data_IF_841915690143
#
_entry.id   IF_841915690143
#
_cell.length_a   1.000
_cell.length_b   1.000
_cell.length_c   1.000
_cell.angle_alpha   90.00
_cell.angle_beta   90.00
_cell.angle_gamma   90.00
#
_symmetry.space_group_name_H-M   'P 1'
#
loop_
_entity.id
_entity.type
_entity.pdbx_description
1 polymer ?
#
# COMPACT_ATOMS: atom_id res chain seq x y z
N UNK A 1 4.52 -40.89 41.53
CA UNK A 1 3.86 -39.81 40.26
C UNK A 1 4.57 -40.71 39.28
N UNK A 2 3.48 -41.03 38.25
CA UNK A 2 4.11 -41.03 36.69
C UNK A 2 4.58 -40.28 35.99
N UNK A 3 5.92 -40.54 35.84
CA UNK A 3 6.84 -39.31 34.39
C UNK A 3 6.11 -40.32 33.35
N UNK A 4 5.19 -39.65 32.12
CA UNK A 4 4.76 -39.45 31.21
C UNK A 4 6.31 -39.17 30.23
N UNK A 5 7.15 -39.67 29.60
CA UNK A 5 7.85 -39.29 28.43
C UNK A 5 7.43 -38.86 27.32
N UNK A 6 6.24 -37.62 27.65
CA UNK A 6 5.77 -37.23 26.11
C UNK A 6 7.22 -36.40 25.58
N UNK A 7 7.33 -36.34 24.12
CA UNK A 7 8.28 -35.87 24.22
C UNK A 7 7.51 -34.92 22.88
N UNK A 8 7.13 -34.04 22.81
CA UNK A 8 6.72 -33.19 21.88
C UNK A 8 7.21 -32.78 20.59
N UNK A 9 7.48 -33.27 19.33
CA UNK A 9 8.14 -32.51 18.08
C UNK A 9 7.95 -30.72 17.95
N UNK A 10 8.85 -30.23 17.47
CA UNK A 10 8.73 -28.93 16.99
C UNK A 10 7.64 -28.86 16.12
N UNK A 11 7.68 -29.61 15.43
CA UNK A 11 6.08 -29.41 14.29
C UNK A 11 4.95 -29.32 15.39
N UNK A 12 4.57 -29.75 16.28
CA UNK A 12 3.44 -30.05 17.01
C UNK A 12 3.62 -28.93 17.81
N UNK A 13 4.53 -28.22 18.67
CA UNK A 13 4.77 -26.91 19.18
C UNK A 13 4.54 -26.24 18.62
N UNK A 14 5.08 -26.01 17.41
CA UNK A 14 4.71 -24.91 16.02
C UNK A 14 3.08 -25.22 16.09
N UNK A 15 2.10 -26.12 15.65
CA UNK A 15 0.74 -26.64 15.34
C UNK A 15 -0.16 -26.29 16.83
N UNK A 16 0.24 -26.76 17.58
CA UNK A 16 -0.44 -26.50 18.86
C UNK A 16 -0.25 -24.55 19.11
N UNK A 17 0.58 -24.02 18.69
CA UNK A 17 0.95 -22.52 19.16
C UNK A 17 0.31 -21.88 17.81
N UNK A 18 0.11 -22.46 17.23
CA UNK A 18 -0.63 -21.65 15.72
C UNK A 18 -1.88 -21.77 16.16
N UNK A 19 -2.87 -22.91 16.47
CA UNK A 19 -4.02 -23.04 17.06
C UNK A 19 -4.35 -21.86 18.30
N UNK A 20 -3.24 -22.22 19.38
CA UNK A 20 -3.57 -20.72 20.26
C UNK A 20 -3.82 -19.85 19.94
N UNK A 21 -3.20 -18.99 19.08
CA UNK A 21 -3.36 -18.02 18.23
C UNK A 21 -4.65 -17.80 17.44
N UNK A 22 -4.98 -18.90 16.64
CA UNK A 22 -6.27 -18.83 15.96
C UNK A 22 -7.07 -18.70 16.94
N UNK A 23 -6.83 -19.21 18.36
CA UNK A 23 -8.28 -19.07 18.61
C UNK A 23 -8.61 -17.46 19.88
N UNK A 24 -7.16 -16.58 20.45
CA UNK A 24 -6.99 -15.77 20.52
C UNK A 24 -7.66 -14.39 19.86
N UNK A 25 -6.72 -14.68 18.73
CA UNK A 25 -6.77 -13.50 17.48
C UNK A 25 -8.02 -13.67 16.96
N UNK A 26 -8.90 -14.75 16.33
CA UNK A 26 -9.29 -15.18 15.62
C UNK A 26 -8.43 -15.62 13.99
N UNK A 27 -8.64 -16.34 13.05
CA UNK A 27 -8.27 -16.78 12.01
C UNK A 27 -8.14 -15.76 11.22
N UNK A 28 -7.56 -15.52 10.17
CA UNK A 28 -7.07 -14.86 9.05
C UNK A 28 -8.28 -14.83 8.05
N UNK A 29 -9.13 -15.74 7.71
CA UNK A 29 -10.32 -15.95 7.11
C UNK A 29 -11.30 -14.56 7.94
N UNK A 30 -11.44 -15.06 8.74
CA UNK A 30 -12.54 -14.39 9.80
C UNK A 30 -11.60 -12.67 9.90
N UNK A 31 -10.68 -12.30 10.00
CA UNK A 31 -9.83 -11.23 10.04
C UNK A 31 -10.17 -10.26 8.63
N UNK A 32 -10.12 -11.81 7.24
CA UNK A 32 -10.44 -10.67 5.89
C UNK A 32 -12.19 -10.39 5.84
N UNK A 33 -13.05 -11.49 6.31
CA UNK A 33 -14.45 -11.00 6.49
C UNK A 33 -14.98 -9.99 7.36
N UNK A 34 -14.08 -9.90 8.22
CA UNK A 34 -14.81 -7.97 8.55
C UNK A 34 -13.78 -6.88 7.97
N UNK A 35 -13.14 -7.28 6.55
CA UNK A 35 -13.03 -5.71 6.42
C UNK A 35 -14.35 -4.46 5.96
N UNK A 36 -15.05 -5.78 5.56
CA UNK A 36 -16.19 -4.71 5.17
C UNK A 36 -16.79 -3.92 6.17
N UNK A 37 -17.13 -4.25 7.51
CA UNK A 37 -17.28 -4.07 8.26
C UNK A 37 -16.70 -2.88 8.98
N UNK A 38 -15.16 -3.36 9.26
CA UNK A 38 -13.82 -2.32 8.84
C UNK A 38 -14.26 -0.74 7.97
N UNK A 39 -14.42 -0.98 7.00
CA UNK A 39 -14.78 -0.01 5.77
C UNK A 39 -16.14 0.83 6.42
N UNK A 40 -17.22 0.16 6.58
CA UNK A 40 -18.13 0.96 7.13
C UNK A 40 -17.52 1.67 8.95
N UNK A 41 -17.60 1.03 9.43
CA UNK A 41 -17.10 1.65 10.74
C UNK A 41 -16.44 2.54 10.64
N UNK A 42 -15.19 2.67 9.65
CA UNK A 42 -14.24 4.07 9.46
C UNK A 42 -14.66 5.02 9.04
N UNK A 43 -16.00 4.74 8.15
CA UNK A 43 -17.17 5.88 7.71
C UNK A 43 -17.37 6.57 8.32
N UNK A 44 -18.38 5.73 9.59
CA UNK A 44 -19.04 5.87 10.63
C UNK A 44 -18.80 6.78 11.27
N UNK A 45 -17.44 6.34 11.79
CA UNK A 45 -16.65 6.95 13.08
C UNK A 45 -15.21 8.34 12.62
N UNK A 46 -14.99 8.22 11.54
CA UNK A 46 -14.30 9.26 10.90
C UNK A 46 -15.10 10.08 9.64
N UNK A 47 -15.53 10.83 9.83
CA UNK A 47 -16.38 11.54 8.96
C UNK A 47 -15.26 12.32 8.36
N UNK A 48 -15.23 12.22 6.53
CA UNK A 48 -14.71 12.76 5.85
C UNK A 48 -13.48 11.30 5.22
N UNK A 49 -13.44 10.71 5.97
CA UNK A 49 -12.66 9.30 5.65
C UNK A 49 -12.74 8.68 4.45
N UNK A 50 -11.65 8.82 3.22
CA UNK A 50 -11.96 7.43 2.21
C UNK A 50 -11.74 5.92 2.53
N UNK A 51 -12.58 5.49 1.97
CA UNK A 51 -12.11 4.20 2.35
C UNK A 51 -13.12 3.32 1.39
N UNK A 52 -12.50 3.04 0.40
CA UNK A 52 -12.72 2.16 -0.42
C UNK A 52 -12.26 1.11 -0.96
N UNK A 53 -13.53 -0.28 -0.43
CA UNK A 53 -13.22 -1.65 -0.66
C UNK A 53 -13.91 -1.97 -2.45
N UNK A 54 -12.85 -2.38 -3.18
CA UNK A 54 -13.30 -2.91 -4.51
C UNK A 54 -13.08 -4.64 -4.45
N UNK A 55 -14.70 -5.38 -4.86
CA UNK A 55 -14.60 -6.89 -5.16
C UNK A 55 -14.03 -6.83 -6.70
N UNK A 56 -13.40 -8.35 -7.16
CA UNK A 56 -13.16 -8.55 -8.60
C UNK A 56 -15.00 -8.71 -9.08
N UNK A 57 -15.23 -8.52 -10.10
CA UNK A 57 -16.31 -8.73 -10.98
C UNK A 57 -16.42 -9.69 -11.83
N UNK A 58 -15.31 -10.63 -11.82
CA UNK A 58 -15.09 -11.53 -12.53
C UNK A 58 -16.14 -12.67 -12.17
N UNK A 59 -17.07 -13.01 -12.76
CA UNK A 59 -17.59 -14.43 -12.60
C UNK A 59 -16.76 -15.57 -12.49
N UNK A 60 -15.58 -15.61 -12.90
CA UNK A 60 -14.51 -16.76 -12.63
C UNK A 60 -14.05 -16.87 -11.49
N UNK A 61 -14.02 -15.93 -10.78
CA UNK A 61 -13.05 -15.53 -9.73
C UNK A 61 -13.74 -15.69 -8.33
N UNK A 62 -15.13 -15.68 -8.82
CA UNK A 62 -15.95 -16.32 -7.46
C UNK A 62 -16.03 -17.99 -7.18
N UNK A 63 -16.10 -17.08 -5.77
CA UNK A 63 -16.01 -19.00 -4.87
C UNK A 63 -17.72 -18.80 -4.57
N UNK A 64 -18.25 -20.06 -4.58
CA UNK A 64 -19.14 -20.40 -3.83
C UNK A 64 -20.55 -19.32 -4.14
N UNK A 65 -20.25 -18.43 -5.19
CA UNK A 65 -20.98 -17.39 -5.43
C UNK A 65 -20.80 -16.01 -4.43
N UNK A 66 -19.45 -15.89 -3.64
CA UNK A 66 -18.98 -14.94 -3.04
C UNK A 66 -17.40 -14.25 -4.32
N UNK A 67 -17.97 -13.04 -4.16
CA UNK A 67 -16.99 -12.04 -4.88
C UNK A 67 -15.53 -12.00 -4.28
N UNK A 68 -14.35 -12.14 -4.56
CA UNK A 68 -13.34 -12.02 -4.75
C UNK A 68 -12.82 -10.85 -4.03
N UNK A 69 -12.30 -10.67 -2.97
CA UNK A 69 -11.49 -9.30 -2.68
C UNK A 69 -10.74 -8.59 -3.92
N UNK A 70 -10.83 -7.48 -4.05
CA UNK A 70 -9.43 -7.11 -5.09
C UNK A 70 -8.38 -5.84 -4.84
N UNK A 71 -9.51 -4.93 -3.79
CA UNK A 71 -8.38 -3.83 -3.97
C UNK A 71 -9.16 -3.39 -2.71
N UNK A 72 -8.20 -2.62 -1.53
CA UNK A 72 -8.37 -1.61 -0.49
C UNK A 72 -7.88 -0.40 -0.90
N UNK A 73 -8.67 0.95 -0.68
CA UNK A 73 -7.78 2.07 -0.53
C UNK A 73 -8.41 2.62 1.05
N UNK A 74 -7.27 3.46 1.65
CA UNK A 74 -7.64 4.13 2.84
C UNK A 74 -7.29 5.37 3.04
N UNK A 75 -7.68 6.61 2.94
CA UNK A 75 -7.02 8.01 2.68
C UNK A 75 -7.74 8.36 4.28
N UNK A 76 -7.33 8.55 6.02
CA UNK A 76 -8.08 8.98 6.83
C UNK A 76 -8.34 10.58 6.79
N UNK A 77 -9.43 11.32 7.16
CA UNK A 77 -9.65 12.49 7.01
C UNK A 77 -8.67 13.43 7.88
N UNK A 78 -8.07 13.28 9.22
CA UNK A 78 -7.51 13.53 9.42
C UNK A 78 -5.68 13.50 8.88
N UNK A 79 -5.70 12.66 8.30
CA UNK A 79 -3.94 12.28 7.33
C UNK A 79 -4.27 13.53 6.20
N UNK A 80 -5.34 13.82 5.12
CA UNK A 80 -5.67 14.16 4.38
C UNK A 80 -5.37 15.97 4.85
N UNK A 81 -6.42 15.99 5.77
CA UNK A 81 -6.43 17.20 6.35
C UNK A 81 -5.16 18.17 7.04
N UNK A 82 -4.35 17.03 7.67
CA UNK A 82 -3.14 17.83 8.41
C UNK A 82 -1.81 17.67 6.81
N UNK A 83 -1.97 17.21 5.80
CA UNK A 83 -1.06 16.97 5.14
C UNK A 83 -1.25 18.49 4.19
N UNK A 84 -2.86 18.92 3.91
CA UNK A 84 -3.30 19.72 3.12
C UNK A 84 -2.98 21.22 3.83
N UNK A 85 -3.01 21.09 5.63
CA UNK A 85 -2.63 22.60 6.10
C UNK A 85 -1.40 22.41 6.85
N UNK A 86 -0.28 21.43 6.86
CA UNK A 86 1.00 21.96 7.35
C UNK A 86 1.92 21.41 6.73
N UNK A 87 1.25 20.17 5.81
CA UNK A 87 2.90 19.59 5.05
C UNK A 87 3.24 20.21 3.25
N UNK A 88 4.42 20.00 2.99
CA UNK A 88 5.09 20.54 1.78
C UNK A 88 4.46 19.65 0.82
N UNK A 89 4.12 20.51 -0.32
CA UNK A 89 3.06 19.60 -1.33
C UNK A 89 4.42 19.08 -2.46
N UNK A 90 5.22 17.54 -1.76
CA UNK A 90 5.64 16.74 -2.34
C UNK A 90 5.26 15.53 -1.61
N UNK A 91 4.90 14.77 -2.44
CA UNK A 91 4.33 13.29 -1.92
C UNK A 91 5.61 11.92 -2.79
N UNK A 92 6.01 10.94 -1.93
CA UNK A 92 6.37 10.10 -1.79
C UNK A 92 5.65 8.99 -2.31
N UNK A 93 5.80 7.87 -3.43
CA UNK A 93 4.35 7.01 -3.64
C UNK A 93 5.59 5.85 -3.65
N UNK A 94 5.32 4.41 -3.42
CA UNK A 94 6.07 3.66 -3.17
C UNK A 94 4.79 2.32 -3.01
N UNK A 95 5.66 0.85 -3.35
CA UNK A 95 4.65 -0.33 -3.14
C UNK A 95 6.16 -1.15 -3.08
N UNK A 96 5.03 -2.07 -2.10
CA UNK A 96 5.86 -2.84 -1.34
C UNK A 96 5.32 -4.53 -1.04
N UNK A 97 5.55 -5.44 -1.46
CA UNK A 97 4.91 -6.77 -1.24
C UNK A 97 4.54 -7.11 0.53
N UNK A 98 3.42 -7.34 0.43
CA UNK A 98 2.58 -7.89 1.76
C UNK A 98 3.26 -9.04 1.69
N UNK A 99 4.04 -9.37 2.89
CA UNK A 99 4.21 -11.07 3.78
C UNK A 99 3.09 -11.67 3.62
N UNK A 100 2.75 -12.76 3.86
CA UNK A 100 1.52 -13.72 3.96
C UNK A 100 0.77 -14.52 3.74
N UNK A 101 -0.40 -14.80 3.62
CA UNK A 101 -1.25 -15.80 2.77
C UNK A 101 -2.15 -15.00 1.43
N UNK A 102 -1.73 -13.47 1.64
CA UNK A 102 -2.19 -13.06 0.38
C UNK A 102 -0.67 -12.68 -0.48
N UNK A 103 -0.27 -13.89 -0.86
CA UNK A 103 0.59 -14.05 -2.07
C UNK A 103 0.33 -13.52 -3.33
N UNK A 104 1.42 -12.78 -3.69
CA UNK A 104 1.08 -11.69 -4.67
C UNK A 104 0.72 -10.33 -4.69
N UNK A 105 0.00 -10.03 -3.55
CA UNK A 105 -0.66 -8.57 -2.91
C UNK A 105 0.66 -7.43 -2.62
N UNK A 106 0.36 -6.22 -3.05
CA UNK A 106 0.98 -5.10 -2.32
C UNK A 106 0.66 -3.90 -2.00
N UNK A 107 1.61 -3.47 -0.92
CA UNK A 107 0.78 -2.45 -0.28
C UNK A 107 1.26 -1.16 -1.06
N UNK A 108 0.68 -0.38 -1.62
CA UNK A 108 1.15 0.70 -1.98
C UNK A 108 0.71 2.23 -0.82
N UNK A 109 1.52 3.24 -0.85
CA UNK A 109 1.68 3.88 -0.28
C UNK A 109 1.59 5.60 -0.60
N UNK A 110 1.10 6.51 0.03
CA UNK A 110 1.38 7.86 -0.43
C UNK A 110 1.84 8.64 0.81
N UNK A 111 3.28 9.07 1.14
CA UNK A 111 3.75 9.53 2.09
C UNK A 111 3.99 11.37 1.76
N UNK A 112 3.65 12.01 2.28
CA UNK A 112 4.02 13.27 2.05
C UNK A 112 5.68 13.71 3.72
N UNK A 113 6.01 15.58 3.10
CA UNK A 113 7.03 15.83 4.21
C UNK A 113 6.43 16.93 5.14
N UNK A 114 6.65 16.74 6.32
CA UNK A 114 6.12 17.99 7.24
C UNK A 114 6.87 19.14 7.16
N UNK A 115 6.44 19.98 7.89
CA UNK A 115 7.27 21.21 8.23
C UNK A 115 8.36 20.72 8.90
N UNK A 116 8.63 19.72 9.59
CA UNK A 116 9.52 19.33 10.21
C UNK A 116 11.02 18.20 9.76
N UNK A 117 10.34 17.96 8.44
CA UNK A 117 11.01 17.17 7.82
C UNK A 117 11.35 15.77 8.04
N UNK A 118 9.93 15.29 8.95
CA UNK A 118 9.29 14.17 8.92
C UNK A 118 8.23 13.27 7.82
N UNK A 119 8.75 12.41 7.51
CA UNK A 119 8.09 11.24 6.68
C UNK A 119 6.49 11.20 7.10
N UNK A 120 5.54 11.91 6.63
CA UNK A 120 3.96 11.78 7.17
C UNK A 120 3.08 10.72 5.99
N UNK A 121 2.35 10.11 6.91
CA UNK A 121 1.43 9.30 6.16
C UNK A 121 0.35 10.28 5.50
N UNK A 122 -0.41 9.85 4.27
CA UNK A 122 -1.44 10.48 3.64
C UNK A 122 -2.00 9.36 3.49
N UNK A 123 -1.98 8.14 2.74
CA UNK A 123 -3.05 7.31 2.18
C UNK A 123 -2.19 5.37 1.89
N UNK A 124 -2.93 5.10 1.70
CA UNK A 124 -2.30 3.61 1.70
C UNK A 124 -3.65 2.88 1.09
N UNK A 125 -3.02 1.44 0.00
CA UNK A 125 -3.54 0.84 -0.80
C UNK A 125 -3.69 -0.44 -0.28
N UNK A 126 -4.06 -1.38 -0.32
CA UNK A 126 -4.04 -2.88 -0.93
C UNK A 126 -4.15 -3.25 -2.38
N UNK A 127 -3.79 -3.69 -3.13
CA UNK A 127 -3.76 -4.38 -4.47
C UNK A 127 -2.68 -5.67 -5.00
N UNK A 128 -3.59 -5.89 -6.04
CA UNK A 128 -3.14 -7.14 -6.60
C UNK A 128 -1.56 -7.64 -6.86
N UNK A 129 -1.41 -6.22 -6.99
CA UNK A 129 -0.01 -6.05 -8.68
C UNK A 129 0.55 -4.79 -8.68
N UNK A 130 1.77 -4.28 -8.92
CA UNK A 130 1.87 -3.37 -8.97
C UNK A 130 1.58 -2.84 -10.61
N UNK A 131 0.75 -2.89 -11.14
CA UNK A 131 0.27 -2.63 -12.68
C UNK A 131 0.00 -1.42 -12.40
N UNK A 132 -0.06 -0.88 -14.41
CA UNK A 132 -0.38 0.50 -14.56
C UNK A 132 -2.26 0.89 -13.91
N UNK A 133 -2.70 -0.34 -14.14
CA UNK A 133 -4.39 -0.09 -13.61
C UNK A 133 -4.60 0.30 -12.38
N UNK A 134 -4.01 -0.83 -11.13
CA UNK A 134 -3.69 -0.35 -9.64
C UNK A 134 -2.84 0.97 -9.63
N UNK A 135 -2.34 1.23 -9.88
CA UNK A 135 -1.51 2.45 -9.94
C UNK A 135 -2.06 3.74 -10.23
N UNK A 136 -2.80 3.85 -11.35
CA UNK A 136 -3.94 4.46 -12.05
C UNK A 136 -5.14 4.86 -11.21
N UNK A 137 -5.50 3.44 -10.57
CA UNK A 137 -6.72 3.72 -9.61
C UNK A 137 -6.23 4.31 -8.40
N UNK A 138 -5.17 3.79 -7.56
CA UNK A 138 -4.58 4.53 -7.13
C UNK A 138 -4.37 6.01 -6.83
N UNK A 139 -3.67 6.49 -8.10
CA UNK A 139 -3.59 7.81 -8.41
C UNK A 139 -4.68 8.99 -8.15
N UNK A 140 -5.94 8.39 -9.02
CA UNK A 140 -7.42 9.05 -9.17
C UNK A 140 -8.09 8.73 -7.74
N UNK A 141 -7.68 8.13 -7.18
CA UNK A 141 -8.37 8.05 -5.49
C UNK A 141 -7.54 9.45 -4.61
N UNK A 142 -6.26 9.03 -4.89
CA UNK A 142 -5.29 9.99 -3.84
C UNK A 142 -5.55 11.70 -4.64
N UNK A 143 -5.91 11.52 -5.88
CA UNK A 143 -6.20 12.98 -6.65
C UNK A 143 -7.56 13.66 -5.83
N UNK A 144 -8.37 13.12 -6.25
CA UNK A 144 -9.84 13.15 -5.87
C UNK A 144 -9.80 13.41 -3.81
N UNK A 145 -8.70 13.21 -3.43
CA UNK A 145 -8.62 13.23 -1.67
C UNK A 145 -7.96 14.86 -2.04
N UNK A 146 -7.04 14.86 -2.32
CA UNK A 146 -6.09 16.33 -2.24
C UNK A 146 -6.01 17.51 -2.88
N UNK A 147 -7.19 17.07 -4.29
CA UNK A 147 -7.33 18.03 -5.47
C UNK A 147 -5.81 18.43 -6.04
N UNK A 148 -5.21 17.68 -6.27
CA UNK A 148 -3.87 17.50 -7.11
C UNK A 148 -3.99 18.21 -8.51
N UNK A 149 -5.04 17.63 -9.33
CA UNK A 149 -5.22 18.04 -10.78
C UNK A 149 -6.29 19.81 -10.60
N UNK A 150 -6.60 20.25 -9.51
CA UNK A 150 -6.80 21.80 -9.14
C UNK A 150 -5.85 22.49 -9.75
N UNK A 151 -4.55 22.48 -9.39
CA UNK A 151 -2.80 22.97 -9.50
C UNK A 151 -2.13 22.40 -9.84
N UNK A 152 -2.20 21.21 -10.67
CA UNK A 152 -1.19 20.16 -11.17
C UNK A 152 0.82 20.98 -10.52
N UNK A 153 0.88 22.01 -10.85
CA UNK A 153 1.95 22.71 -11.03
C UNK A 153 2.66 22.93 -9.59
N UNK A 154 1.60 22.93 -8.58
CA UNK A 154 1.93 23.02 -7.27
C UNK A 154 2.72 21.98 -6.62
N UNK A 155 2.82 20.96 -7.14
CA UNK A 155 3.04 19.55 -6.44
C UNK A 155 4.37 18.87 -7.38
N UNK A 156 4.66 18.13 -6.36
CA UNK A 156 5.91 17.43 -7.10
C UNK A 156 5.91 15.76 -6.66
N UNK A 157 5.78 15.03 -6.96
CA UNK A 157 5.82 13.44 -6.94
C UNK A 157 7.29 12.79 -7.03
N UNK A 158 7.50 11.81 -6.37
CA UNK A 158 9.16 11.47 -5.66
C UNK A 158 8.44 9.90 -6.20
N UNK A 159 9.27 9.14 -6.50
CA UNK A 159 8.66 7.39 -6.76
C UNK A 159 10.13 6.74 -7.32
N UNK A 160 9.66 5.40 -6.96
CA UNK A 160 10.75 4.43 -8.06
C UNK A 160 10.32 4.36 -9.20
N UNK A 161 11.23 4.23 -10.57
CA UNK A 161 11.25 3.68 -11.60
C UNK A 161 10.74 2.52 -12.24
N UNK A 162 9.46 2.44 -11.42
CA UNK A 162 8.46 0.76 -11.81
C UNK A 162 8.36 1.18 -13.17
N UNK A 163 7.39 0.09 -13.76
CA UNK A 163 7.33 -0.22 -14.98
C UNK A 163 5.52 -0.15 -15.71
N UNK A 164 4.88 0.01 -14.04
CA UNK A 164 3.44 -0.01 -14.01
C UNK A 164 2.89 1.62 -13.72
N UNK A 165 4.04 2.55 -12.98
CA UNK A 165 4.16 3.99 -12.23
C UNK A 165 4.02 4.55 -13.61
N UNK A 166 5.17 4.73 -13.81
CA UNK A 166 5.16 6.36 -14.75
C UNK A 166 4.54 6.32 -16.03
N UNK A 167 3.66 4.94 -16.69
CA UNK A 167 2.84 5.16 -17.48
C UNK A 167 1.77 5.72 -17.12
N UNK A 168 1.11 5.33 -15.96
CA UNK A 168 0.19 5.76 -14.85
C UNK A 168 0.61 7.33 -14.71
N UNK A 169 1.60 7.65 -14.31
CA UNK A 169 1.54 9.27 -13.84
C UNK A 169 1.07 9.90 -15.59
N UNK A 170 1.73 9.85 -16.46
CA UNK A 170 2.10 10.05 -18.00
C UNK A 170 0.36 10.71 -18.37
N UNK A 171 -0.21 9.41 -17.65
CA UNK A 171 -2.04 9.41 -18.25
C UNK A 171 -3.09 10.11 -17.18
N UNK A 172 -2.58 10.26 -16.08
CA UNK A 172 -3.37 10.80 -14.80
C UNK A 172 -2.99 12.52 -14.50
N UNK A 173 -1.62 12.31 -14.59
CA UNK A 173 -1.13 13.54 -13.80
C UNK A 173 0.40 14.33 -14.88
N UNK A 174 -0.11 14.33 -16.11
CA UNK A 174 0.99 14.49 -17.62
C UNK A 174 1.77 16.03 -16.82
N UNK A 175 1.11 16.93 -16.08
CA UNK A 175 1.41 18.52 -15.65
C UNK A 175 1.96 18.73 -14.15
N UNK A 176 1.89 17.55 -13.56
CA UNK A 176 2.74 17.19 -12.36
C UNK A 176 3.98 16.99 -12.19
N UNK A 177 4.76 17.78 -11.60
CA UNK A 177 6.64 17.72 -11.73
C UNK A 177 6.94 16.05 -11.15
N UNK A 178 7.34 15.25 -11.79
CA UNK A 178 7.24 13.83 -11.47
C UNK A 178 9.09 13.93 -11.11
N UNK A 179 9.75 13.05 -10.43
CA UNK A 179 11.05 12.73 -10.55
C UNK A 179 11.25 11.75 -9.25
N UNK A 180 12.52 10.96 -10.01
CA UNK A 180 12.60 9.72 -9.42
C UNK A 180 13.31 9.94 -8.03
N UNK A 181 13.27 8.80 -7.24
CA UNK A 181 13.83 8.34 -5.84
C UNK A 181 15.37 8.46 -5.67
N UNK A 182 15.86 9.32 -5.69
CA UNK A 182 17.42 8.82 -5.84
C UNK A 182 18.17 7.60 -5.13
N UNK A 183 17.85 7.39 -3.94
CA UNK A 183 17.77 5.85 -3.28
C UNK A 183 17.45 4.83 -4.01
N UNK A 184 16.42 4.76 -4.82
CA UNK A 184 15.79 3.76 -5.56
C UNK A 184 16.67 3.94 -6.95
N UNK A 185 16.76 4.52 -7.49
CA UNK A 185 17.70 5.14 -8.49
C UNK A 185 19.25 4.23 -8.36
N UNK A 186 19.96 4.70 -7.44
CA UNK A 186 21.20 4.08 -6.69
C UNK A 186 20.85 2.59 -6.46
N UNK A 187 20.46 1.91 -5.84
CA UNK A 187 19.84 0.40 -5.71
C UNK A 187 19.74 0.00 -6.62
N UNK A 188 19.03 0.20 -7.61
CA UNK A 188 18.86 0.21 -8.99
C UNK A 188 20.02 -0.24 -9.71
N UNK A 189 21.18 0.81 -10.04
CA UNK A 189 22.37 1.02 -10.20
C UNK A 189 22.73 -0.23 -10.07
N UNK A 190 23.43 -0.09 -8.69
CA UNK A 190 23.79 -0.81 -7.90
C UNK A 190 23.66 -2.34 -8.11
N UNK A 191 22.64 -2.81 -8.75
CA UNK A 191 21.69 -4.01 -8.67
C UNK A 191 22.02 -4.21 -10.31
N UNK A 192 22.37 -3.83 -11.32
CA UNK A 192 22.67 -3.56 -12.39
C UNK A 192 24.32 -4.03 -12.69
N UNK A 193 24.85 -3.33 -11.49
CA UNK A 193 26.51 -3.68 -11.57
C UNK A 193 27.41 -2.64 -12.09
N UNK A 194 26.46 -1.02 -11.93
CA UNK A 194 26.73 0.22 -11.91
C UNK A 194 27.49 0.74 -10.47
N UNK A 195 28.51 0.80 -10.26
CA UNK A 195 29.44 1.22 -9.23
C UNK A 195 30.44 2.13 -9.18
N UNK A 196 30.57 3.29 -8.34
CA UNK A 196 31.97 3.88 -8.27
C UNK A 196 31.71 5.28 -9.74
N UNK A 197 32.96 5.25 -10.13
CA UNK A 197 32.77 6.17 -10.68
C UNK A 197 31.76 6.93 -12.11
N UNK A 198 31.26 5.88 -12.40
CA UNK A 198 30.19 5.39 -13.31
C UNK A 198 28.86 6.09 -13.14
N UNK A 199 28.83 6.13 -11.77
CA UNK A 199 27.27 6.39 -11.09
C UNK A 199 27.63 7.70 -10.53
N UNK A 200 28.55 8.42 -10.64
CA UNK A 200 28.66 9.84 -10.41
C UNK A 200 28.72 10.53 -11.67
N UNK A 201 28.93 10.07 -12.50
CA UNK A 201 28.86 10.26 -13.97
C UNK A 201 27.77 10.75 -14.91
N UNK A 202 26.60 9.99 -14.67
CA UNK A 202 25.51 9.08 -15.11
C UNK A 202 24.39 10.17 -14.07
N UNK A 203 24.42 10.68 -12.95
CA UNK A 203 23.92 11.65 -12.41
C UNK A 203 24.05 13.53 -12.10
#
# INVERSE_FOLDING_TARGET
MRTHNFTITRTQAYMAKRKALDLITGTKEEQFDMLWDYCLEQRRSNTGTTCILMLDENPKTMVNGIKRFLRLYICFAACKQGFLAGCRAIIGVDGCHLKGHQKGSQLLTAVGIDGNDNIYPIAFAIVEGELKETWKWFLTLLDEDLGISQNPFAWTFISDKQKGLIPAFDEMMPDVSHIFCVRHLHNNFKAEGFGGQALKDIL
#
